data_IF_720648237200
#
_entry.id   IF_720648237200
#
_cell.length_a   1.000
_cell.length_b   1.000
_cell.length_c   1.000
_cell.angle_alpha   90.00
_cell.angle_beta   90.00
_cell.angle_gamma   90.00
#
_symmetry.space_group_name_H-M   'P 1'
#
loop_
_entity.id
_entity.type
_entity.pdbx_description
1 polymer ?
#
# COMPACT_ATOMS: atom_id res chain seq x y z
N UNK A 1 -24.08 14.88 10.74
CA UNK A 1 -23.45 13.53 10.45
C UNK A 1 -22.80 12.97 9.63
N UNK A 2 -23.88 13.38 7.98
CA UNK A 2 -22.84 12.54 6.78
C UNK A 2 -21.59 12.56 6.47
N UNK A 3 -21.12 13.86 7.18
CA UNK A 3 -19.71 14.06 7.13
C UNK A 3 -18.83 13.10 8.14
N UNK A 4 -19.15 12.65 9.14
CA UNK A 4 -18.06 11.56 9.89
C UNK A 4 -18.21 10.00 9.05
N UNK A 5 -19.39 9.86 8.04
CA UNK A 5 -18.86 8.72 7.41
C UNK A 5 -17.70 8.73 6.57
N UNK A 6 -17.39 9.81 5.86
CA UNK A 6 -15.70 9.71 5.10
C UNK A 6 -14.62 9.71 6.11
N UNK A 7 -14.29 10.34 7.25
CA UNK A 7 -13.05 10.33 8.28
C UNK A 7 -13.54 8.45 8.50
N UNK A 8 -14.30 8.24 9.08
CA UNK A 8 -14.75 6.88 9.84
C UNK A 8 -14.73 5.77 8.78
N UNK A 9 -14.66 5.63 7.42
CA UNK A 9 -14.33 4.83 6.84
C UNK A 9 -13.01 4.88 6.34
N UNK A 10 -12.32 6.06 5.76
CA UNK A 10 -11.30 6.25 5.74
C UNK A 10 -9.79 5.86 6.82
N UNK A 11 -10.12 6.07 8.11
CA UNK A 11 -8.99 5.56 9.14
C UNK A 11 -9.04 4.63 9.64
N UNK A 12 -10.43 3.63 9.36
CA UNK A 12 -10.83 2.44 9.88
C UNK A 12 -10.14 1.33 8.75
N UNK A 13 -10.02 1.72 7.96
CA UNK A 13 -9.30 0.97 6.72
C UNK A 13 -8.11 -0.18 7.01
N UNK A 14 -8.23 -0.89 7.07
CA UNK A 14 -6.56 -2.02 7.30
C UNK A 14 -5.69 -1.79 6.77
N UNK A 15 -5.75 -1.31 5.52
CA UNK A 15 -4.28 -0.71 4.73
C UNK A 15 -3.42 0.41 5.64
N UNK A 16 -4.15 1.07 6.21
CA UNK A 16 -3.15 1.65 7.24
C UNK A 16 -2.25 1.10 7.96
N UNK A 17 -2.61 -0.32 8.92
CA UNK A 17 -2.05 -1.17 9.46
C UNK A 17 -0.51 -1.34 8.94
N UNK A 18 -0.17 -1.21 7.42
CA UNK A 18 0.88 -1.96 7.03
C UNK A 18 1.75 -0.63 6.77
N UNK A 19 1.01 0.50 6.65
CA UNK A 19 2.00 1.66 6.78
C UNK A 19 2.57 1.69 8.32
N UNK A 20 1.22 1.65 8.95
CA UNK A 20 2.39 2.11 10.33
C UNK A 20 3.24 1.06 11.02
N UNK A 21 3.48 -0.34 10.35
CA UNK A 21 4.48 -0.85 10.66
C UNK A 21 5.99 -0.53 10.19
N UNK A 22 6.04 0.65 9.45
CA UNK A 22 7.21 1.18 8.71
C UNK A 22 7.09 2.63 9.86
N UNK A 23 7.46 2.56 10.89
CA UNK A 23 7.30 3.65 11.71
C UNK A 23 8.46 4.70 11.60
N UNK A 24 9.58 4.52 11.02
CA UNK A 24 10.24 5.23 10.42
C UNK A 24 9.61 6.24 9.27
N UNK A 25 8.78 6.27 8.29
CA UNK A 25 8.38 6.66 7.50
C UNK A 25 6.72 6.80 7.42
N UNK A 26 6.09 6.48 8.81
CA UNK A 26 4.98 6.97 8.63
C UNK A 26 4.27 8.29 9.22
N UNK A 27 5.42 9.14 9.53
CA UNK A 27 5.00 10.67 9.77
C UNK A 27 5.15 11.29 8.41
N UNK A 28 6.21 11.27 7.61
CA UNK A 28 6.31 11.87 6.72
C UNK A 28 5.14 11.31 5.18
N UNK A 29 5.15 9.98 5.64
CA UNK A 29 3.91 9.51 4.48
C UNK A 29 2.14 10.41 5.22
N UNK A 30 2.17 10.34 6.20
CA UNK A 30 0.85 11.09 6.90
C UNK A 30 1.17 12.78 6.23
N UNK A 31 2.16 13.28 6.34
CA UNK A 31 2.32 14.68 5.96
C UNK A 31 2.28 15.03 4.75
N UNK A 32 2.39 13.32 3.91
CA UNK A 32 2.53 14.17 2.51
C UNK A 32 0.67 13.88 1.86
N UNK A 33 0.24 12.88 2.95
CA UNK A 33 -1.31 12.99 2.33
C UNK A 33 -1.76 14.45 2.77
N UNK A 34 -1.76 14.45 4.09
CA UNK A 34 -1.98 16.04 4.21
C UNK A 34 -1.49 17.32 3.63
N UNK A 35 -0.12 17.37 2.84
CA UNK A 35 0.00 18.34 1.46
C UNK A 35 -0.95 17.75 0.16
N UNK A 36 -0.90 17.15 -0.02
CA UNK A 36 -1.95 16.21 -1.25
C UNK A 36 -3.47 17.70 -0.72
N UNK A 37 -3.68 17.38 0.24
CA UNK A 37 -5.28 17.65 0.57
C UNK A 37 -4.87 19.42 0.40
N UNK A 38 -4.04 19.84 0.90
CA UNK A 38 -3.98 21.21 1.19
C UNK A 38 -3.65 21.74 -0.64
N UNK A 39 -2.86 20.98 -0.96
CA UNK A 39 -2.97 21.00 -2.58
C UNK A 39 -3.95 21.71 -2.67
N UNK A 40 -5.39 20.47 -3.20
CA UNK A 40 -6.34 20.60 -3.31
C UNK A 40 -7.12 22.22 -3.18
N UNK A 41 -6.75 21.90 -1.80
CA UNK A 41 -7.37 23.28 -1.12
C UNK A 41 -7.01 24.17 -1.95
N UNK A 42 -5.89 24.58 -2.37
CA UNK A 42 -5.07 25.90 -3.01
C UNK A 42 -5.30 25.89 -4.40
N UNK A 43 -6.03 24.92 -5.06
CA UNK A 43 -6.62 24.52 -6.55
C UNK A 43 -7.78 25.28 -6.53
N UNK A 44 -8.34 24.93 -5.66
CA UNK A 44 -10.11 25.61 -5.43
C UNK A 44 -10.12 26.59 -5.18
N UNK A 45 -9.09 27.34 -4.24
CA UNK A 45 -8.91 28.89 -3.73
C UNK A 45 -8.29 29.56 -5.16
N UNK A 46 -7.68 28.70 -6.22
CA UNK A 46 -7.45 29.64 -7.32
C UNK A 46 -8.75 29.59 -8.16
N UNK A 47 -9.44 29.12 -8.03
CA UNK A 47 -10.49 29.29 -8.85
C UNK A 47 -11.34 29.74 -8.83
N UNK A 48 -11.61 30.31 -7.11
CA UNK A 48 -12.76 31.40 -6.63
C UNK A 48 -11.74 32.89 -6.53
N UNK A 49 -10.49 32.96 -6.47
CA UNK A 49 -9.46 34.39 -6.23
C UNK A 49 -8.99 34.49 -7.60
N UNK A 50 -8.09 33.69 -8.18
CA UNK A 50 -7.14 33.67 -9.58
C UNK A 50 -6.13 34.46 -9.46
N UNK A 51 -5.72 34.04 -7.70
CA UNK A 51 -4.47 34.30 -7.40
C UNK A 51 -3.41 33.34 -8.29
N UNK A 52 -2.30 33.57 -8.88
CA UNK A 52 -1.39 32.68 -9.17
C UNK A 52 -0.38 31.89 -8.47
N UNK A 53 -0.37 32.11 -7.21
CA UNK A 53 0.55 31.60 -6.06
C UNK A 53 -0.24 30.67 -5.51
N UNK A 54 -1.74 30.51 -5.35
CA UNK A 54 -2.22 29.09 -4.97
C UNK A 54 -1.77 28.01 -6.16
N UNK A 55 -1.61 28.34 -7.25
CA UNK A 55 -1.35 27.23 -8.05
C UNK A 55 -0.03 26.70 -7.59
N UNK A 56 1.16 28.08 -7.74
CA UNK A 56 2.32 27.73 -7.43
C UNK A 56 2.61 27.02 -6.19
N UNK A 57 2.09 27.07 -5.03
CA UNK A 57 1.93 26.44 -3.96
C UNK A 57 1.34 25.27 -4.03
N UNK A 58 0.52 24.87 -4.55
CA UNK A 58 -0.17 23.85 -5.34
C UNK A 58 0.25 22.60 -5.60
N UNK A 59 1.40 22.88 -6.69
CA UNK A 59 2.32 22.32 -7.14
C UNK A 59 3.45 21.87 -6.28
N UNK A 60 4.51 22.78 -5.80
CA UNK A 60 5.08 22.46 -4.75
C UNK A 60 4.43 21.80 -3.73
N UNK A 61 3.58 21.68 -2.93
CA UNK A 61 2.93 20.52 -2.27
C UNK A 61 2.68 19.04 -2.74
N UNK A 62 2.00 18.88 -4.08
CA UNK A 62 1.78 17.66 -4.99
C UNK A 62 3.42 17.21 -5.16
N UNK A 63 4.16 17.96 -5.98
CA UNK A 63 6.07 17.91 -5.63
C UNK A 63 6.49 17.40 -4.32
N UNK A 64 6.32 17.31 -3.34
CA UNK A 64 6.58 17.20 -2.03
C UNK A 64 6.27 15.84 -1.81
N UNK A 65 4.93 15.68 -2.27
CA UNK A 65 3.98 14.52 -1.62
C UNK A 65 4.52 13.48 -2.63
N UNK A 66 4.57 13.58 -3.89
CA UNK A 66 4.91 12.28 -5.18
C UNK A 66 6.51 11.85 -4.72
N UNK A 67 7.41 13.04 -4.46
CA UNK A 67 8.81 12.55 -3.78
C UNK A 67 9.03 12.09 -2.38
N UNK A 68 7.92 11.78 -1.57
CA UNK A 68 7.83 11.32 -0.71
C UNK A 68 7.22 9.93 -0.74
N UNK A 69 6.59 9.64 -1.18
CA UNK A 69 5.95 7.96 -1.56
C UNK A 69 4.91 8.52 -3.00
N UNK A 70 5.46 7.79 -3.89
CA UNK A 70 5.09 7.42 -5.72
C UNK A 70 3.16 7.23 -5.41
N UNK A 71 3.16 6.11 -4.54
CA UNK A 71 1.97 5.83 -4.71
C UNK A 71 0.46 7.10 -4.23
N UNK A 72 1.11 8.09 -3.79
CA UNK A 72 0.09 9.25 -3.47
C UNK A 72 -0.14 9.94 -4.69
N UNK A 73 0.32 9.52 -5.96
CA UNK A 73 0.12 10.19 -7.23
C UNK A 73 -1.73 9.83 -7.28
N UNK A 74 -1.98 8.29 -7.00
CA UNK A 74 -3.18 7.85 -7.11
C UNK A 74 -4.26 8.25 -6.35
N UNK A 75 -3.52 8.88 -4.96
CA UNK A 75 -4.90 9.69 -4.53
C UNK A 75 -4.58 11.38 -4.85
N UNK A 76 -4.03 11.99 -5.65
CA UNK A 76 -4.13 13.00 -6.11
C UNK A 76 -5.44 12.85 -6.84
N UNK A 77 -5.29 12.06 -7.74
CA UNK A 77 -6.28 11.51 -9.37
C UNK A 77 -7.13 11.15 -8.27
N UNK A 78 -7.24 10.82 -7.48
CA UNK A 78 -8.92 10.36 -6.65
C UNK A 78 -9.46 11.55 -6.10
N UNK A 79 -8.78 12.12 -5.66
CA UNK A 79 -9.47 13.58 -4.95
C UNK A 79 -9.58 14.28 -6.03
N UNK A 80 -9.03 14.47 -6.75
CA UNK A 80 -9.52 15.65 -8.34
C UNK A 80 -10.72 14.84 -9.25
N UNK A 81 -10.72 13.56 -8.94
CA UNK A 81 -12.63 13.36 -10.02
C UNK A 81 -13.13 13.53 -8.43
N UNK A 82 -12.92 13.31 -7.41
CA UNK A 82 -14.08 13.56 -6.40
C UNK A 82 -14.34 14.82 -6.48
N UNK A 83 -13.88 15.41 -6.69
CA UNK A 83 -14.34 17.36 -6.33
C UNK A 83 -14.86 17.67 -7.67
N UNK A 84 -14.74 17.15 -8.94
CA UNK A 84 -15.48 17.04 -10.19
C UNK A 84 -16.61 16.75 -10.45
N UNK A 85 -16.82 14.84 -9.79
CA UNK A 85 -18.43 15.04 -9.16
C UNK A 85 -19.16 15.40 -7.99
N UNK A 86 -18.14 16.25 -7.23
CA UNK A 86 -19.21 16.68 -5.92
C UNK A 86 -19.25 18.19 -7.09
N UNK A 87 -18.49 18.93 -7.92
CA UNK A 87 -19.19 20.23 -8.93
C UNK A 87 -20.56 19.76 -9.34
N UNK A 88 -19.95 18.58 -10.41
CA UNK A 88 -21.60 18.09 -10.77
C UNK A 88 -22.98 17.93 -10.10
N UNK A 89 -22.50 17.83 -9.05
CA UNK A 89 -24.20 17.00 -7.92
C UNK A 89 -24.20 18.38 -7.33
N UNK A 90 -23.54 19.45 -7.61
CA UNK A 90 -24.23 20.40 -6.46
C UNK A 90 -24.28 21.65 -7.30
N UNK A 91 -23.53 22.07 -8.57
CA UNK A 91 -23.52 23.28 -9.36
C UNK A 91 -24.25 23.03 -10.46
N UNK A 92 -25.47 22.73 -10.36
CA UNK A 92 -26.15 22.77 -11.80
C UNK A 92 -26.30 23.54 -13.00
N UNK A 93 -25.90 24.65 -12.19
CA UNK A 93 -26.04 25.62 -13.56
C UNK A 93 -24.25 26.23 -14.39
N UNK A 94 -23.90 25.13 -14.08
CA UNK A 94 -22.34 25.31 -15.05
C UNK A 94 -22.18 24.46 -15.87
N UNK A 95 -21.51 24.95 -17.11
CA UNK A 95 -21.58 24.37 -18.21
C UNK A 95 -20.09 23.36 -18.49
N UNK A 96 -20.51 22.13 -19.28
CA UNK A 96 -19.74 21.37 -19.90
C UNK A 96 -18.13 21.92 -19.60
N UNK A 97 -17.83 23.07 -20.41
CA UNK A 97 -16.51 23.53 -20.47
C UNK A 97 -15.90 24.19 -19.17
N UNK A 98 -17.10 24.62 -18.16
CA UNK A 98 -16.60 24.85 -16.75
C UNK A 98 -15.68 23.46 -16.21
N UNK A 99 -16.29 22.55 -16.13
CA UNK A 99 -16.11 21.44 -15.43
C UNK A 99 -14.41 20.74 -16.41
N UNK A 100 -14.95 20.68 -17.43
CA UNK A 100 -13.17 21.04 -18.25
C UNK A 100 -11.96 21.82 -17.74
N UNK A 101 -12.13 22.75 -17.92
CA UNK A 101 -11.20 23.95 -16.88
C UNK A 101 -10.78 23.66 -15.87
N UNK A 102 -11.82 23.24 -14.81
CA UNK A 102 -11.35 22.45 -13.69
C UNK A 102 -10.75 21.54 -13.96
N UNK A 103 -10.80 20.65 -14.41
CA UNK A 103 -10.13 19.49 -14.30
C UNK A 103 -8.40 19.75 -15.77
N UNK A 104 -8.25 20.79 -16.10
CA UNK A 104 -7.39 21.32 -16.70
C UNK A 104 -6.27 21.81 -15.73
N UNK A 105 -6.95 22.65 -15.09
CA UNK A 105 -6.30 22.87 -13.44
C UNK A 105 -5.54 21.77 -12.89
N UNK A 106 -6.19 20.60 -12.39
CA UNK A 106 -5.62 19.77 -11.70
C UNK A 106 -4.76 18.96 -12.67
N UNK A 107 -5.02 18.74 -14.22
CA UNK A 107 -4.13 17.92 -14.78
C UNK A 107 -2.84 19.43 -14.91
N UNK A 108 -3.26 20.56 -15.30
CA UNK A 108 -1.71 21.05 -14.92
C UNK A 108 -0.81 21.29 -14.02
N UNK A 109 -1.29 21.06 -12.90
CA UNK A 109 -0.54 21.59 -11.86
C UNK A 109 -0.26 19.70 -11.77
N UNK A 110 -0.73 18.57 -11.78
CA UNK A 110 0.01 17.52 -12.14
C UNK A 110 1.03 17.22 -13.50
N UNK A 111 0.95 17.78 -13.80
CA UNK A 111 2.01 17.77 -15.01
C UNK A 111 3.40 18.42 -14.58
N UNK A 112 2.90 19.36 -13.86
CA UNK A 112 3.77 20.61 -13.25
C UNK A 112 4.69 19.52 -12.17
N UNK A 113 3.74 19.35 -11.30
CA UNK A 113 4.40 18.50 -10.16
C UNK A 113 5.07 16.75 -10.60
N UNK A 114 5.09 16.55 -11.78
CA UNK A 114 5.43 15.00 -12.01
C UNK A 114 6.98 15.86 -12.67
N UNK A 115 7.00 16.69 -13.07
CA UNK A 115 8.00 17.71 -13.90
C UNK A 115 9.36 17.90 -12.69
N UNK A 116 8.87 18.45 -11.99
CA UNK A 116 9.45 19.07 -10.22
C UNK A 116 9.92 17.95 -9.89
N UNK A 117 9.15 16.34 -10.03
CA UNK A 117 9.92 15.54 -8.88
C UNK A 117 10.29 14.61 -9.98
N UNK A 118 10.46 14.69 -11.01
CA UNK A 118 11.60 13.72 -12.15
C UNK A 118 12.83 15.21 -11.60
N UNK A 119 12.57 16.24 -12.12
CA UNK A 119 13.54 16.91 -12.11
C UNK A 119 14.83 16.73 -10.98
N UNK A 120 13.92 17.14 -9.75
CA UNK A 120 14.70 16.64 -7.98
C UNK A 120 15.34 15.24 -8.43
N UNK A 121 14.34 13.82 -8.52
CA UNK A 121 15.15 12.81 -8.71
C UNK A 121 16.71 12.69 -9.41
N UNK A 122 16.09 13.26 -10.99
CA UNK A 122 17.35 13.12 -11.28
C UNK A 122 18.67 13.99 -10.76
N UNK A 123 18.34 15.09 -10.44
CA UNK A 123 19.35 16.51 -9.89
C UNK A 123 19.95 15.31 -8.57
N UNK A 124 19.39 14.54 -7.70
CA UNK A 124 19.68 13.98 -6.45
C UNK A 124 20.72 12.71 -6.91
N UNK A 125 20.21 12.12 -8.08
CA UNK A 125 20.86 10.78 -8.45
C UNK A 125 21.89 11.59 -8.87
N UNK A 126 22.55 12.39 -9.83
CA UNK A 126 23.65 13.24 -10.40
C UNK A 126 24.63 14.04 -9.26
N UNK A 127 24.05 14.60 -8.22
CA UNK A 127 24.65 14.77 -6.75
C UNK A 127 24.87 13.88 -5.80
N UNK A 128 24.51 12.70 -5.73
CA UNK A 128 24.92 12.02 -4.52
C UNK A 128 25.42 10.99 -5.60
N UNK A 129 25.75 10.66 -6.53
CA UNK A 129 26.16 9.25 -7.06
C UNK A 129 24.94 8.06 -6.68
N UNK A 130 24.01 8.31 -6.32
CA UNK A 130 23.28 7.36 -6.16
C UNK A 130 22.64 6.75 -7.27
N UNK A 131 23.19 5.28 -7.49
CA UNK A 131 22.91 3.91 -8.47
C UNK A 131 21.23 3.97 -8.04
N UNK A 132 20.31 4.40 -9.42
CA UNK A 132 19.14 4.11 -9.79
C UNK A 132 18.58 2.53 -9.18
N UNK A 133 17.87 1.78 -8.29
CA UNK A 133 17.61 1.09 -8.49
C UNK A 133 16.19 0.20 -9.64
N UNK A 134 16.46 -0.91 -9.97
CA UNK A 134 15.70 -0.91 -11.48
C UNK A 134 14.66 -1.73 -10.80
N UNK A 135 14.34 -1.22 -9.57
CA UNK A 135 12.80 -1.88 -8.43
C UNK A 135 11.45 -2.02 -9.00
N UNK A 136 11.28 -0.73 -9.90
CA UNK A 136 10.17 -0.48 -10.37
C UNK A 136 10.01 -1.09 -11.82
N UNK A 137 11.62 -0.72 -12.71
CA UNK A 137 11.52 -1.54 -14.05
C UNK A 137 11.25 -3.11 -13.94
N UNK A 138 11.85 -3.63 -12.59
CA UNK A 138 11.34 -4.98 -12.76
C UNK A 138 9.78 -5.69 -12.37
N UNK A 139 9.35 -4.85 -11.95
CA UNK A 139 7.75 -4.87 -11.77
C UNK A 139 6.76 -4.67 -13.46
N UNK A 140 7.46 -3.83 -13.91
CA UNK A 140 6.80 -3.98 -15.07
C UNK A 140 7.03 -5.46 -15.48
N UNK A 141 5.40 -5.60 -16.23
CA UNK A 141 5.36 -7.41 -16.92
C UNK A 141 4.95 -6.68 -18.32
N UNK A 142 4.44 -5.45 -18.50
CA UNK A 142 4.33 -4.87 -20.23
C UNK A 142 5.62 -5.19 -20.97
N UNK A 143 5.33 -6.17 -22.03
CA UNK A 143 6.59 -6.13 -23.03
C UNK A 143 7.31 -7.37 -22.27
N UNK A 144 6.93 -7.84 -21.53
CA UNK A 144 7.91 -9.14 -20.94
C UNK A 144 7.18 -10.38 -20.51
N UNK A 145 5.92 -10.36 -20.19
CA UNK A 145 4.73 -11.33 -20.00
C UNK A 145 3.98 -11.69 -21.91
N UNK A 146 3.15 -12.29 -22.46
CA UNK A 146 2.36 -12.34 -22.91
C UNK A 146 1.43 -11.68 -22.27
N UNK A 147 0.43 -10.85 -23.37
CA UNK A 147 -0.44 -9.96 -23.30
C UNK A 147 -1.53 -10.90 -22.33
N UNK A 148 -2.21 -12.03 -22.95
CA UNK A 148 -3.23 -12.57 -22.51
C UNK A 148 -2.79 -13.26 -20.56
N UNK A 149 -1.16 -13.27 -20.52
CA UNK A 149 -0.94 -13.70 -19.25
C UNK A 149 -1.14 -12.33 -18.10
N UNK A 150 -1.06 -11.27 -18.93
CA UNK A 150 -0.80 -10.39 -18.17
C UNK A 150 -2.80 -10.37 -17.52
N UNK A 151 -3.66 -9.85 -18.91
CA UNK A 151 -4.67 -10.10 -18.73
C UNK A 151 -5.08 -11.06 -18.02
N UNK A 152 -4.84 -12.44 -17.58
CA UNK A 152 -5.38 -13.50 -16.80
C UNK A 152 -4.80 -12.59 -15.46
N UNK A 153 -3.84 -11.98 -14.57
CA UNK A 153 -3.44 -11.96 -13.78
C UNK A 153 -3.99 -10.36 -13.08
N UNK A 154 -4.43 -9.27 -14.16
CA UNK A 154 -5.31 -8.81 -13.82
C UNK A 154 -6.44 -9.40 -13.50
N UNK A 155 -7.72 -9.57 -14.15
CA UNK A 155 -8.54 -10.28 -13.87
C UNK A 155 -8.94 -11.42 -13.04
N UNK A 156 -8.10 -12.38 -12.75
CA UNK A 156 -7.47 -12.57 -11.41
C UNK A 156 -7.75 -11.68 -9.97
N UNK A 157 -6.81 -10.61 -9.89
CA UNK A 157 -6.62 -9.51 -8.96
C UNK A 157 -8.03 -8.88 -9.21
N UNK A 158 -8.90 -8.47 -9.84
CA UNK A 158 -10.00 -7.38 -9.73
C UNK A 158 -11.23 -9.11 -9.39
N UNK A 159 -11.58 -10.05 -9.77
CA UNK A 159 -11.69 -10.79 -8.89
C UNK A 159 -11.77 -11.28 -7.38
N UNK A 160 -10.69 -11.20 -7.35
CA UNK A 160 -10.20 -11.16 -5.39
C UNK A 160 -10.83 -10.37 -4.92
N UNK A 161 -10.85 -8.97 -5.40
CA UNK A 161 -11.36 -7.72 -4.44
C UNK A 161 -12.88 -8.03 -4.65
N UNK A 162 -13.41 -7.75 -5.90
CA UNK A 162 -15.13 -8.38 -6.03
C UNK A 162 -15.76 -9.37 -5.35
N UNK A 163 -14.65 -10.30 -4.71
CA UNK A 163 -15.40 -11.86 -4.21
C UNK A 163 -14.66 -11.01 -2.52
N UNK A 164 -14.36 -9.84 -2.07
CA UNK A 164 -13.46 -9.65 -1.19
C UNK A 164 -12.45 -10.80 -0.33
N UNK A 165 -11.84 -11.50 -1.16
CA UNK A 165 -10.88 -12.86 -0.94
C UNK A 165 -9.84 -12.27 0.27
N UNK A 166 -9.13 -11.17 -0.28
CA UNK A 166 -8.17 -10.80 0.63
C UNK A 166 -8.44 -10.16 1.58
N UNK A 167 -7.87 -10.05 2.96
CA UNK A 167 -7.61 -9.29 4.34
C UNK A 167 -8.25 -7.97 3.75
N UNK A 168 -7.94 -7.21 3.11
CA UNK A 168 -7.59 -5.84 2.84
C UNK A 168 -8.87 -5.43 1.66
N UNK A 169 -9.44 -6.26 1.33
CA UNK A 169 -10.46 -6.20 -0.10
C UNK A 169 -12.14 -6.83 0.55
N UNK A 170 -12.43 -5.83 1.91
CA UNK A 170 -13.76 -5.99 2.40
C UNK A 170 -15.30 -5.82 1.51
N UNK A 171 -15.96 -6.23 1.58
CA UNK A 171 -16.78 -5.95 1.42
C UNK A 171 -17.67 -4.38 1.11
N UNK A 172 -16.76 -3.51 1.59
CA UNK A 172 -17.14 -2.02 1.77
C UNK A 172 -16.96 -1.69 0.76
N UNK A 173 -15.81 -2.02 -0.17
CA UNK A 173 -15.64 -1.69 -1.76
C UNK A 173 -16.93 -1.72 -2.94
N UNK A 174 -17.27 -2.76 -2.50
CA UNK A 174 -18.02 -3.87 -3.34
C UNK A 174 -19.38 -2.83 -3.26
N UNK A 175 -19.60 -2.65 -1.92
CA UNK A 175 -21.62 -2.31 -1.24
C UNK A 175 -21.39 -0.78 -1.64
N UNK A 176 -20.34 -0.01 -1.62
CA UNK A 176 -20.33 1.15 -1.82
C UNK A 176 -20.50 1.55 -3.48
N UNK A 177 -19.98 0.91 -4.48
CA UNK A 177 -19.95 1.02 -5.91
C UNK A 177 -21.34 0.33 -6.35
N UNK A 178 -21.91 -0.46 -5.75
CA UNK A 178 -23.37 -1.13 -6.03
C UNK A 178 -24.14 -0.23 -5.38
N UNK A 179 -24.40 0.83 -4.44
CA UNK A 179 -24.52 2.18 -3.88
C UNK A 179 -25.05 2.79 -4.96
N UNK A 180 -23.48 3.20 -5.52
CA UNK A 180 -23.35 4.70 -6.18
C UNK A 180 -24.32 3.68 -7.43
N UNK A 181 -24.47 2.63 -8.28
CA UNK A 181 -24.73 2.61 -8.86
C UNK A 181 -26.49 2.60 -9.53
N UNK A 182 -27.18 2.14 -7.91
CA UNK A 182 -28.68 2.41 -7.81
C UNK A 182 -28.98 3.96 -7.25
N UNK A 183 -28.29 4.59 -7.33
CA UNK A 183 -28.33 6.32 -7.13
C UNK A 183 -28.10 6.38 -8.97
N UNK A 184 -27.37 6.08 -9.43
CA UNK A 184 -27.34 6.41 -11.52
C UNK A 184 -28.73 6.01 -11.69
N UNK A 185 -29.19 4.59 -11.16
CA UNK A 185 -30.29 4.56 -12.12
C UNK A 185 -31.23 5.28 -11.78
N UNK A 186 -31.36 5.94 -10.56
CA UNK A 186 -32.11 7.17 -9.89
C UNK A 186 -31.73 7.95 -10.61
N UNK A 187 -30.93 8.62 -10.86
CA UNK A 187 -30.37 9.93 -11.57
C UNK A 187 -30.75 9.85 -13.45
N UNK A 188 -30.66 8.68 -14.00
CA UNK A 188 -31.02 8.07 -14.88
C UNK A 188 -32.96 8.25 -15.55
N UNK A 189 -32.89 7.74 -14.14
CA UNK A 189 -34.79 8.20 -14.90
C UNK A 189 -34.64 9.23 -14.63
N UNK A 190 -34.42 9.98 -13.71
CA UNK A 190 -34.66 11.46 -13.22
C UNK A 190 -34.36 12.45 -14.29
N UNK A 191 -33.89 12.16 -15.80
CA UNK A 191 -32.75 12.89 -16.40
C UNK A 191 -31.93 13.83 -16.34
N UNK A 192 -31.55 13.48 -14.91
CA UNK A 192 -30.14 14.68 -14.54
C UNK A 192 -29.42 14.63 -15.90
N UNK A 193 -28.86 16.49 -15.79
CA UNK A 193 -27.69 16.87 -16.69
C UNK A 193 -26.83 16.33 -16.28
N UNK A 194 -25.72 15.84 -17.46
CA UNK A 194 -24.19 15.40 -17.50
C UNK A 194 -24.46 14.20 -16.78
N UNK A 195 -25.29 13.56 -16.54
CA UNK A 195 -25.55 12.15 -15.82
C UNK A 195 -23.94 10.85 -16.53
N UNK A 196 -24.18 10.94 -17.94
CA UNK A 196 -23.30 10.11 -18.48
C UNK A 196 -21.58 10.40 -17.96
N UNK A 197 -21.34 11.71 -17.62
CA UNK A 197 -20.26 12.13 -17.80
C UNK A 197 -19.56 11.83 -16.06
N UNK A 198 -20.76 12.01 -15.38
CA UNK A 198 -20.85 12.24 -14.03
C UNK A 198 -20.80 10.59 -13.34
N UNK A 199 -21.20 9.52 -14.10
CA UNK A 199 -21.03 7.76 -14.79
C UNK A 199 -19.27 7.78 -15.25
N UNK A 200 -18.66 8.37 -16.25
CA UNK A 200 -17.69 8.46 -16.55
C UNK A 200 -16.66 8.25 -15.40
N UNK A 201 -17.13 9.93 -14.63
CA UNK A 201 -15.71 10.51 -13.17
C UNK A 201 -15.69 8.88 -12.29
N UNK A 202 -17.29 8.75 -11.92
CA UNK A 202 -17.48 7.48 -11.10
C UNK A 202 -16.74 6.12 -11.40
N UNK A 203 -16.75 6.06 -12.57
CA UNK A 203 -16.30 4.66 -13.27
C UNK A 203 -14.19 5.03 -12.69
N UNK A 204 -13.79 6.07 -13.44
CA UNK A 204 -12.56 6.28 -13.17
C UNK A 204 -12.42 6.56 -11.63
N UNK A 205 -13.09 6.79 -11.10
CA UNK A 205 -12.70 7.14 -9.61
C UNK A 205 -12.07 5.89 -8.72
N UNK A 206 -13.28 5.03 -9.17
CA UNK A 206 -13.33 3.45 -8.65
C UNK A 206 -11.99 2.26 -9.20
N UNK A 207 -11.73 3.33 -10.00
CA UNK A 207 -10.28 2.04 -10.70
C UNK A 207 -9.27 2.70 -10.18
N UNK A 208 -9.29 3.80 -10.03
CA UNK A 208 -8.09 5.00 -9.30
C UNK A 208 -6.97 4.00 -8.89
N UNK A 209 -7.70 3.59 -8.02
CA UNK A 209 -6.33 2.92 -6.54
C UNK A 209 -5.51 1.80 -7.42
N UNK A 210 -5.82 1.41 -8.26
CA UNK A 210 -5.65 -0.22 -9.12
C UNK A 210 -4.96 0.82 -10.28
N UNK A 211 -4.72 2.01 -11.04
CA UNK A 211 -4.28 1.85 -11.59
C UNK A 211 -2.34 1.93 -11.86
N UNK A 212 -2.17 1.78 -10.79
CA UNK A 212 -0.79 1.15 -11.03
C UNK A 212 -0.30 -0.23 -11.05
N UNK A 213 -1.28 -0.84 -10.75
CA UNK A 213 -1.71 -2.49 -11.11
C UNK A 213 -1.86 -2.38 -12.43
N UNK A 214 -2.67 -1.59 -12.88
CA UNK A 214 -3.15 -1.74 -14.42
C UNK A 214 -1.92 -1.58 -15.33
N UNK A 215 -0.94 0.05 -14.93
CA UNK A 215 -0.17 0.06 -15.41
C UNK A 215 1.21 -0.34 -15.65
N UNK A 216 1.34 -1.52 -14.80
CA UNK A 216 2.41 -2.17 -14.29
C UNK A 216 2.03 -3.54 -14.98
N UNK A 217 1.14 -4.13 -15.24
CA UNK A 217 0.28 -5.33 -15.68
C UNK A 217 0.70 -5.96 -14.86
N UNK A 218 0.91 -5.96 -13.15
CA UNK A 218 1.46 -6.63 -12.45
C UNK A 218 0.59 -6.40 -11.06
N UNK A 219 0.00 -7.74 -10.02
CA UNK A 219 -0.29 -7.02 -8.44
C UNK A 219 0.98 -6.41 -8.17
N UNK A 220 0.45 -4.96 -7.61
CA UNK A 220 1.41 -4.80 -6.23
C UNK A 220 1.43 -4.92 -5.36
N UNK A 221 2.01 -4.67 -4.21
CA UNK A 221 2.09 -4.55 -2.84
C UNK A 221 0.69 -3.29 -2.48
N UNK A 222 -0.21 -4.21 -1.65
CA UNK A 222 -1.43 -3.50 -1.12
C UNK A 222 -1.25 -2.04 -1.01
N UNK A 223 -0.10 -1.89 0.02
CA UNK A 223 0.13 -0.02 0.44
C UNK A 223 0.22 0.13 -1.02
N UNK A 224 0.87 0.29 -1.75
CA UNK A 224 0.67 1.18 -3.45
C UNK A 224 -0.77 1.60 -3.58
N UNK A 225 -2.11 1.09 -3.28
CA UNK A 225 -3.47 1.47 -3.34
C UNK A 225 -3.96 2.51 -2.22
N UNK A 226 -2.98 2.44 -1.05
CA UNK A 226 -3.46 3.11 0.08
C UNK A 226 -2.45 5.09 -0.53
N UNK A 227 -3.38 5.66 0.33
CA UNK A 227 -4.61 6.06 0.71
C UNK A 227 -5.84 6.19 -0.25
N UNK A 228 -5.86 6.04 -1.74
CA UNK A 228 -6.52 5.88 -2.61
C UNK A 228 -7.98 4.98 -2.44
N UNK A 229 -7.83 3.92 -1.70
CA UNK A 229 -8.79 2.84 -1.79
C UNK A 229 -9.72 2.92 -0.50
N UNK A 230 -8.98 3.64 0.36
CA UNK A 230 -9.97 3.99 1.22
C UNK A 230 -10.75 5.15 1.46
N UNK A 231 -10.16 6.17 0.57
CA UNK A 231 -10.92 7.52 -0.30
C UNK A 231 -12.18 7.34 -0.59
N UNK A 232 -11.95 6.23 -2.10
CA UNK A 232 -12.55 6.18 -2.98
C UNK A 232 -14.06 5.02 -2.10
N UNK A 233 -13.86 4.41 -1.10
CA UNK A 233 -14.76 3.53 -0.29
C UNK A 233 -15.37 4.66 0.67
N UNK A 234 -14.63 5.50 1.40
CA UNK A 234 -15.76 6.35 2.27
C UNK A 234 -16.49 7.45 1.34
N UNK A 235 -15.58 8.02 0.08
CA UNK A 235 -16.36 8.89 -0.89
C UNK A 235 -17.66 8.51 -1.82
N UNK A 236 -17.38 7.26 -1.99
CA UNK A 236 -18.82 6.21 -2.44
C UNK A 236 -20.10 6.32 -1.29
N UNK A 237 -19.67 6.07 -0.20
CA UNK A 237 -20.44 6.27 1.09
C UNK A 237 -21.00 7.36 0.84
N UNK A 238 -19.98 8.39 1.08
CA UNK A 238 -20.47 10.04 1.18
C UNK A 238 -21.17 10.36 -0.25
N UNK A 239 -21.01 10.11 -1.24
CA UNK A 239 -22.15 10.32 -2.63
C UNK A 239 -23.38 9.87 -2.57
N UNK A 240 -23.24 8.37 -2.04
CA UNK A 240 -24.64 8.18 -1.88
C UNK A 240 -25.44 8.93 -0.67
N UNK A 241 -25.04 8.70 0.61
CA UNK A 241 -25.57 9.80 1.43
C UNK A 241 -26.39 11.39 1.18
N UNK A 242 -25.44 11.79 0.37
CA UNK A 242 -25.37 13.17 -0.27
C UNK A 242 -26.84 13.06 -0.83
N UNK A 243 -26.68 12.20 -1.74
CA UNK A 243 -28.15 11.78 -3.06
C UNK A 243 -29.69 11.10 -2.46
N UNK A 244 -29.44 10.89 -1.10
CA UNK A 244 -30.36 9.77 -0.52
C UNK A 244 -31.54 11.14 -0.60
N UNK A 245 -32.65 11.40 -0.06
CA UNK A 245 -33.83 12.23 0.17
C UNK A 245 -34.34 11.65 1.28
N UNK A 246 -34.73 10.52 1.50
CA UNK A 246 -35.39 9.82 2.39
C UNK A 246 -34.65 9.44 3.86
N UNK A 247 -35.14 9.85 4.90
CA UNK A 247 -34.48 9.79 5.85
C UNK A 247 -34.05 8.23 6.64
N UNK A 248 -35.11 7.06 5.91
CA UNK A 248 -34.56 5.70 6.53
C UNK A 248 -33.62 5.47 5.76
N UNK A 249 -33.78 5.73 4.13
CA UNK A 249 -32.62 5.16 3.47
C UNK A 249 -31.05 5.59 3.90
N UNK A 250 -31.20 6.95 4.04
CA UNK A 250 -30.19 7.85 4.89
C UNK A 250 -29.69 7.07 6.44
N UNK A 251 -30.58 6.88 7.33
CA UNK A 251 -30.08 5.68 8.63
C UNK A 251 -29.11 4.05 7.74
N UNK A 252 -29.93 3.24 6.62
CA UNK A 252 -29.25 2.34 6.53
C UNK A 252 -28.02 2.58 5.86
N UNK A 253 -27.57 3.31 4.81
CA UNK A 253 -26.61 3.85 4.42
C UNK A 253 -25.39 4.41 5.74
N UNK A 254 -25.77 5.11 6.67
CA UNK A 254 -24.62 5.02 7.76
C UNK A 254 -24.70 4.25 8.73
N UNK A 255 -26.00 3.05 8.89
CA UNK A 255 -25.34 1.64 9.69
C UNK A 255 -25.09 1.13 9.11
N UNK A 256 -24.69 0.79 7.74
CA UNK A 256 -24.19 -0.12 6.90
C UNK A 256 -22.33 0.32 6.87
N UNK A 257 -22.15 2.00 6.82
CA UNK A 257 -20.77 2.62 6.91
C UNK A 257 -20.16 2.07 8.42
N UNK A 258 -21.36 2.40 9.13
CA UNK A 258 -20.83 2.12 10.89
C UNK A 258 -19.88 0.42 11.00
N UNK A 259 -21.16 -0.33 10.23
CA UNK A 259 -20.61 -2.17 10.33
C UNK A 259 -19.54 -2.53 9.25
N UNK A 260 -19.24 -1.59 8.47
CA UNK A 260 -18.31 -1.97 7.82
C UNK A 260 -16.91 -1.26 8.57
N UNK A 261 -16.96 0.10 9.02
CA UNK A 261 -15.48 0.57 9.72
C UNK A 261 -15.24 0.06 10.90
N UNK A 262 -16.21 -0.83 11.68
CA UNK A 262 -16.47 -1.85 12.93
C UNK A 262 -15.47 -3.01 12.32
N UNK A 263 -16.10 -3.55 11.17
CA UNK A 263 -15.25 -4.39 10.45
C UNK A 263 -14.35 -4.74 10.56
N UNK A 264 -13.85 -3.38 10.05
CA UNK A 264 -12.05 -2.37 9.59
C UNK A 264 -12.03 -2.56 10.84
N UNK A 265 -11.85 -1.88 11.26
CA UNK A 265 -11.55 -1.67 13.19
C UNK A 265 -11.06 -2.95 13.45
N UNK A 266 -11.92 -4.00 13.19
CA UNK A 266 -11.41 -5.55 13.77
C UNK A 266 -10.39 -6.14 13.34
N UNK A 267 -10.24 -6.15 12.03
CA UNK A 267 -9.50 -6.47 11.11
C UNK A 267 -8.28 -6.04 11.34
N UNK A 268 -7.73 -4.72 11.45
CA UNK A 268 -7.01 -3.46 11.93
C UNK A 268 -6.10 -4.26 13.35
N UNK A 269 -7.15 -4.27 14.57
CA UNK A 269 -6.82 -4.42 15.64
C UNK A 269 -5.82 -5.91 15.69
N UNK A 270 -6.71 -6.85 14.90
CA UNK A 270 -5.99 -8.52 14.32
C UNK A 270 -4.95 -8.35 13.79
N UNK A 271 -4.50 -7.67 12.98
CA UNK A 271 -3.38 -7.61 12.33
C UNK A 271 -2.14 -6.78 13.47
N UNK A 272 -2.89 -5.80 14.16
CA UNK A 272 -1.49 -5.44 15.21
C UNK A 272 -1.20 -6.35 16.22
N UNK A 273 -2.40 -7.33 16.86
CA UNK A 273 -2.20 -8.36 17.51
C UNK A 273 -1.37 -9.50 16.46
N UNK A 274 -1.24 -9.75 15.58
CA UNK A 274 -0.65 -10.77 14.74
C UNK A 274 0.55 -10.53 14.54
N UNK A 275 0.93 -9.05 14.28
CA UNK A 275 2.32 -8.32 14.62
C UNK A 275 2.98 -8.74 16.18
N UNK A 276 2.43 -8.13 16.98
CA UNK A 276 2.92 -8.29 18.39
C UNK A 276 2.74 -9.70 18.01
N UNK A 277 2.11 -10.68 17.93
CA UNK A 277 2.42 -12.25 18.82
C UNK A 277 3.22 -12.78 18.01
N UNK A 278 3.71 -12.33 16.41
CA UNK A 278 4.84 -12.47 15.65
C UNK A 278 6.24 -12.35 15.66
N UNK A 279 6.41 -11.08 16.50
CA UNK A 279 7.64 -10.41 17.28
C UNK A 279 7.87 -11.26 18.26
N UNK A 280 7.01 -11.83 19.47
CA UNK A 280 7.24 -12.86 20.70
C UNK A 280 7.88 -13.79 20.11
N UNK A 281 7.29 -14.25 19.00
CA UNK A 281 7.81 -15.93 18.41
C UNK A 281 9.29 -15.75 17.86
N UNK A 282 9.24 -14.48 16.98
CA UNK A 282 10.86 -14.54 16.03
C UNK A 282 11.67 -14.24 17.31
N UNK A 283 11.57 -13.40 18.62
CA UNK A 283 12.60 -13.23 19.83
C UNK A 283 12.72 -14.86 20.35
N UNK A 284 11.61 -15.26 20.48
CA UNK A 284 12.12 -17.23 20.94
C UNK A 284 12.87 -17.38 19.90
N UNK A 285 12.78 -18.05 18.64
CA UNK A 285 13.35 -18.50 17.73
C UNK A 285 14.90 -17.87 17.43
N UNK A 286 14.97 -16.57 17.56
CA UNK A 286 16.36 -16.00 17.72
C UNK A 286 16.89 -16.53 18.67
N UNK A 287 16.85 -16.18 19.95
CA UNK A 287 16.92 -16.89 21.17
C UNK A 287 17.50 -18.22 21.13
N UNK A 288 16.93 -19.50 20.62
CA UNK A 288 16.97 -20.48 20.49
C UNK A 288 18.31 -20.52 19.77
N UNK A 289 18.20 -20.09 18.27
CA UNK A 289 19.63 -19.91 17.52
C UNK A 289 20.78 -19.80 18.40
N UNK A 290 20.67 -18.83 18.95
CA UNK A 290 21.74 -18.13 19.61
C UNK A 290 22.21 -19.29 20.58
N UNK A 291 21.12 -19.82 21.98
CA UNK A 291 21.52 -20.62 22.84
C UNK A 291 22.24 -21.81 21.90
N UNK A 292 21.70 -22.52 20.66
CA UNK A 292 22.13 -23.41 20.06
C UNK A 292 24.22 -23.10 19.55
N UNK A 293 24.26 -21.80 19.11
CA UNK A 293 25.72 -21.70 19.17
C UNK A 293 26.57 -21.18 20.00
N UNK A 294 25.92 -20.28 21.29
CA UNK A 294 27.28 -21.36 22.67
C UNK A 294 27.66 -22.35 22.61
N UNK A 295 26.04 -23.59 22.49
CA UNK A 295 26.27 -25.00 22.68
C UNK A 295 27.81 -25.20 21.16
N UNK A 296 28.00 -24.76 20.56
CA UNK A 296 28.95 -24.71 19.58
C UNK A 296 30.62 -24.13 19.62
N UNK A 297 30.46 -23.41 20.81
CA UNK A 297 31.71 -22.70 20.91
C UNK A 297 31.64 -21.24 20.49
N UNK A 298 30.79 -20.48 20.14
CA UNK A 298 30.25 -19.30 19.10
C UNK A 298 30.77 -18.33 20.17
N UNK A 299 31.44 -17.85 20.43
CA UNK A 299 31.18 -16.35 21.34
C UNK A 299 31.26 -15.09 20.85
N UNK A 300 32.55 -14.87 20.15
CA UNK A 300 31.92 -13.54 19.05
C UNK A 300 31.30 -13.60 17.58
N UNK A 301 29.97 -13.32 17.84
CA UNK A 301 28.79 -13.24 16.56
C UNK A 301 29.35 -12.16 15.65
N UNK A 302 30.40 -11.20 15.94
CA UNK A 302 30.77 -10.28 15.27
C UNK A 302 31.96 -10.25 14.27
N UNK A 303 32.55 -11.43 14.80
CA UNK A 303 33.59 -12.46 13.24
C UNK A 303 32.80 -13.22 12.46
N UNK A 304 31.59 -13.58 12.64
CA UNK A 304 30.51 -14.42 11.59
C UNK A 304 29.60 -13.82 10.66
N UNK A 305 29.11 -14.25 9.43
CA UNK A 305 28.51 -14.08 8.98
C UNK A 305 27.12 -14.78 8.86
N UNK A 306 26.03 -14.60 8.52
CA UNK A 306 24.84 -15.59 8.93
C UNK A 306 24.08 -15.98 8.31
N UNK A 307 24.25 -17.27 7.56
CA UNK A 307 23.03 -17.34 6.23
C UNK A 307 22.08 -18.23 6.98
N UNK A 308 21.11 -17.67 6.10
CA UNK A 308 19.82 -18.92 6.85
C UNK A 308 19.35 -19.52 5.44
N UNK A 309 18.90 -20.67 5.48
CA UNK A 309 18.41 -21.27 4.21
C UNK A 309 16.81 -21.63 4.57
N UNK A 310 15.98 -21.38 3.48
CA UNK A 310 14.67 -21.68 3.81
C UNK A 310 13.78 -20.59 4.75
N UNK A 311 12.93 -20.70 4.96
CA UNK A 311 11.99 -19.52 5.88
C UNK A 311 11.45 -20.16 7.44
N UNK A 312 11.24 -19.79 7.92
CA UNK A 312 10.55 -20.03 9.48
C UNK A 312 8.94 -19.11 9.54
N UNK A 313 7.96 -19.84 9.39
CA UNK A 313 6.73 -19.47 9.90
C UNK A 313 6.49 -19.31 10.78
N UNK A 314 5.19 -18.20 11.46
CA UNK A 314 4.24 -18.40 12.32
C UNK A 314 3.56 -19.36 12.57
N UNK A 315 3.65 -20.27 13.42
CA UNK A 315 2.74 -21.09 14.63
C UNK A 315 1.48 -21.01 14.31
N UNK A 316 1.19 -19.85 14.78
CA UNK A 316 -0.15 -19.77 15.18
C UNK A 316 -1.62 -19.87 14.26
N UNK A 317 -2.38 -20.20 14.37
CA UNK A 317 -3.41 -20.24 13.84
C UNK A 317 -4.20 -18.85 13.71
N UNK A 318 -4.16 -18.14 15.24
CA UNK A 318 -4.69 -17.22 15.49
C UNK A 318 -3.86 -15.47 14.98
N UNK A 319 -2.56 -16.20 14.04
CA UNK A 319 -2.42 -14.79 13.35
C UNK A 319 -2.82 -15.13 12.30
N UNK A 320 -3.25 -13.45 11.59
CA UNK A 320 -3.58 -12.99 10.00
C UNK A 320 -2.51 -12.40 9.71
N UNK A 321 -2.29 -13.10 8.22
CA UNK A 321 -0.93 -12.56 7.84
C UNK A 321 -1.57 -11.20 6.96
N UNK A 322 -1.15 -10.48 7.08
CA UNK A 322 -1.25 -9.03 6.31
C UNK A 322 0.24 -9.14 4.83
N UNK A 323 -0.03 -7.82 4.16
CA UNK A 323 1.47 -8.12 3.28
C UNK A 323 3.02 -7.70 4.07
N UNK A 324 2.96 -7.47 4.76
CA UNK A 324 4.21 -7.23 5.98
C UNK A 324 3.75 -7.62 7.56
N UNK A 325 2.65 -6.94 7.72
CA UNK A 325 2.22 -7.26 8.94
C UNK A 325 2.15 -8.84 9.28
N UNK A 326 2.41 -9.45 10.86
CA UNK A 326 2.18 -11.06 11.19
C UNK A 326 2.82 -11.47 10.05
N UNK A 327 4.24 -11.26 9.53
CA UNK A 327 4.94 -12.10 8.25
C UNK A 327 6.61 -12.44 9.21
N UNK A 328 7.16 -13.38 9.70
CA UNK A 328 8.09 -13.43 10.60
C UNK A 328 9.49 -13.05 9.94
N UNK A 329 10.39 -12.24 10.40
CA UNK A 329 11.60 -11.71 9.61
C UNK A 329 11.95 -12.81 9.10
N UNK A 330 12.40 -14.31 9.98
CA UNK A 330 13.09 -15.46 9.52
C UNK A 330 12.43 -16.29 7.81
N UNK A 331 10.93 -15.36 7.54
CA UNK A 331 10.08 -15.33 6.29
C UNK A 331 10.41 -14.76 5.08
N UNK A 332 10.83 -13.26 4.96
CA UNK A 332 10.77 -12.36 4.31
C UNK A 332 12.13 -12.29 3.27
N UNK A 333 12.14 -12.01 1.94
CA UNK A 333 12.31 -11.60 1.05
C UNK A 333 13.05 -13.03 0.68
N UNK A 334 12.48 -14.27 0.76
CA UNK A 334 12.92 -15.68 0.39
C UNK A 334 13.40 -15.48 -1.32
N UNK A 335 12.84 -14.18 -2.01
CA UNK A 335 13.44 -14.31 -3.43
C UNK A 335 14.56 -13.51 -3.83
N UNK A 336 14.94 -12.75 -2.99
CA UNK A 336 16.27 -11.96 -2.38
C UNK A 336 17.47 -12.85 -3.04
N UNK A 337 18.66 -12.06 -3.40
CA UNK A 337 19.81 -12.97 -3.64
C UNK A 337 20.55 -13.16 -2.17
N UNK A 338 20.20 -12.86 -1.20
CA UNK A 338 20.74 -13.51 0.04
C UNK A 338 19.02 -14.11 1.21
N UNK A 339 18.33 -14.60 0.62
CA UNK A 339 17.09 -15.02 0.89
C UNK A 339 16.82 -14.31 2.43
N UNK A 340 16.30 -15.17 3.38
CA UNK A 340 15.84 -14.33 4.49
C UNK A 340 16.82 -13.54 5.06
N UNK A 341 18.10 -13.91 5.12
CA UNK A 341 19.17 -13.53 5.80
C UNK A 341 19.28 -12.12 6.03
N UNK A 342 19.39 -11.32 5.11
CA UNK A 342 19.37 -9.63 5.17
C UNK A 342 18.42 -9.52 6.23
N UNK A 343 17.09 -9.88 6.00
CA UNK A 343 16.24 -9.15 7.35
C UNK A 343 16.22 -9.85 8.39
N UNK A 344 16.41 -11.12 8.61
CA UNK A 344 16.47 -11.97 9.84
C UNK A 344 17.83 -11.38 10.64
N UNK A 345 19.30 -11.45 10.15
CA UNK A 345 20.30 -10.63 10.76
C UNK A 345 19.95 -9.40 11.29
N UNK A 346 19.36 -8.48 10.00
CA UNK A 346 19.30 -7.30 10.73
C UNK A 346 18.16 -7.20 12.38
N UNK A 347 17.32 -7.90 12.00
CA UNK A 347 16.31 -8.39 13.03
C UNK A 347 17.38 -8.87 14.56
N UNK A 348 17.93 -9.84 14.22
CA UNK A 348 18.86 -10.38 15.40
C UNK A 348 19.71 -9.15 16.29
N UNK A 349 20.30 -8.53 14.92
CA UNK A 349 21.14 -7.01 15.80
C UNK A 349 19.82 -6.51 16.63
N UNK A 350 19.15 -5.88 16.50
CA UNK A 350 18.03 -4.93 17.31
C UNK A 350 18.24 -5.96 18.53
N UNK A 351 18.26 -7.68 18.80
CA UNK A 351 17.98 -7.92 20.02
C UNK A 351 19.72 -8.27 20.73
N UNK A 352 20.68 -7.75 20.32
CA UNK A 352 22.50 -7.66 20.72
C UNK A 352 22.85 -8.81 19.94
N UNK A 353 22.50 -9.46 19.06
CA UNK A 353 23.37 -10.29 17.98
C UNK A 353 23.75 -9.82 17.16
N UNK A 354 25.19 -9.56 16.87
CA UNK A 354 25.35 -8.64 16.20
C UNK A 354 26.51 -9.67 14.97
N UNK A 355 25.78 -10.33 13.79
CA UNK A 355 25.91 -10.81 12.93
C UNK A 355 26.71 -9.82 11.64
N UNK A 356 27.25 -10.20 11.07
CA UNK A 356 27.55 -9.55 9.53
C UNK A 356 26.45 -10.35 8.70
N UNK A 357 26.11 -9.42 7.85
CA UNK A 357 25.27 -9.76 6.72
C UNK A 357 26.24 -10.83 5.87
N UNK A 358 25.51 -11.39 4.79
CA UNK A 358 26.14 -12.34 4.35
C UNK A 358 26.41 -12.09 2.85
N UNK A 359 27.18 -12.55 1.92
CA UNK A 359 27.76 -12.10 0.52
C UNK A 359 26.54 -13.29 0.09
N UNK A 360 26.57 -12.96 -1.09
CA UNK A 360 25.82 -13.41 -2.11
C UNK A 360 26.70 -14.65 -2.40
N UNK A 361 28.12 -14.57 -2.32
CA UNK A 361 29.14 -16.05 -2.52
C UNK A 361 28.87 -16.82 -1.28
N UNK A 362 28.75 -16.55 -0.03
CA UNK A 362 28.45 -17.54 1.11
C UNK A 362 26.32 -17.89 0.83
N UNK A 363 26.29 -17.24 0.62
CA UNK A 363 24.51 -17.39 0.43
C UNK A 363 24.31 -18.46 -0.98
N UNK A 364 24.96 -18.44 -1.55
CA UNK A 364 25.23 -19.59 -3.08
C UNK A 364 25.58 -20.68 -2.34
N UNK A 365 26.95 -21.06 -1.58
CA UNK A 365 27.17 -22.21 -0.76
C UNK A 365 26.66 -22.59 0.04
N UNK A 366 25.65 -21.82 0.62
CA UNK A 366 24.42 -22.41 2.03
C UNK A 366 23.71 -23.10 0.87
N UNK A 367 23.31 -22.28 -0.44
CA UNK A 367 22.24 -23.33 -1.38
C UNK A 367 22.57 -24.58 -1.33
N UNK A 368 24.06 -24.87 -2.08
CA UNK A 368 24.55 -26.28 -2.01
C UNK A 368 24.85 -26.75 -0.71
N UNK A 369 24.86 -26.31 0.59
CA UNK A 369 25.29 -27.38 1.47
C UNK A 369 23.36 -27.78 2.12
N UNK A 370 22.62 -27.43 1.56
CA UNK A 370 20.87 -27.51 1.87
C UNK A 370 20.92 -28.86 2.23
N UNK A 371 20.85 -29.77 1.14
CA UNK A 371 21.00 -31.13 0.84
C UNK A 371 21.36 -32.12 2.07
N UNK A 372 22.77 -31.80 2.59
CA UNK A 372 23.33 -32.61 3.67
C UNK A 372 22.57 -32.06 5.17
N UNK A 373 21.98 -31.23 5.28
CA UNK A 373 21.22 -30.06 6.38
C UNK A 373 19.68 -30.78 6.71
N UNK A 374 19.98 -31.02 8.04
CA UNK A 374 18.68 -31.24 9.00
C UNK A 374 17.57 -30.15 8.77
N UNK A 375 16.77 -29.14 8.98
CA UNK A 375 15.64 -27.95 9.14
C UNK A 375 15.77 -28.09 10.92
N UNK A 376 16.22 -26.97 11.58
CA UNK A 376 16.03 -26.39 12.53
C UNK A 376 14.80 -26.65 13.47
N UNK A 377 15.00 -27.43 14.69
CA UNK A 377 16.63 -27.69 15.82
C UNK A 377 17.30 -28.54 15.88
N UNK A 378 16.65 -29.46 14.37
CA UNK A 378 17.17 -31.13 14.51
C UNK A 378 18.77 -30.98 14.27
N UNK A 379 19.22 -32.02 14.66
CA UNK A 379 20.96 -32.29 14.91
C UNK A 379 21.33 -32.15 13.14
N UNK A 380 22.85 -31.61 12.88
CA UNK A 380 22.98 -30.80 11.72
C UNK A 380 22.62 -30.12 10.71
N UNK A 381 21.42 -29.31 11.40
CA UNK A 381 20.73 -28.23 11.12
C UNK A 381 21.75 -26.56 11.15
N UNK A 382 22.45 -26.86 11.69
CA UNK A 382 23.99 -25.49 11.48
C UNK A 382 25.36 -26.23 11.26
N UNK A 383 25.60 -25.77 10.47
CA UNK A 383 27.54 -25.71 10.02
C UNK A 383 28.07 -24.55 10.12
N UNK A 384 29.54 -24.81 10.56
CA UNK A 384 30.19 -23.80 10.37
C UNK A 384 31.21 -23.77 9.58
N UNK A 385 31.61 -22.83 8.72
CA UNK A 385 32.60 -23.17 7.84
C UNK A 385 33.45 -21.70 8.10
N UNK A 386 34.74 -21.66 8.44
CA UNK A 386 35.64 -20.59 8.57
C UNK A 386 34.67 -19.16 9.56
N UNK A 387 34.59 -18.19 8.72
CA UNK A 387 33.72 -17.40 9.42
C UNK A 387 32.30 -17.32 9.10
N UNK A 388 31.77 -18.31 8.39
CA UNK A 388 29.97 -18.22 8.03
C UNK A 388 29.58 -19.59 8.97
N UNK A 389 28.40 -19.30 9.38
CA UNK A 389 27.23 -19.82 9.80
C UNK A 389 26.18 -19.98 9.06
N UNK A 390 25.95 -21.56 8.81
CA UNK A 390 24.85 -21.65 7.95
C UNK A 390 23.80 -22.26 8.61
N UNK A 391 22.67 -22.02 8.58
CA UNK A 391 21.42 -22.62 9.29
C UNK A 391 20.25 -22.97 8.49
N UNK A 392 19.85 -24.45 8.80
CA UNK A 392 18.81 -24.40 7.58
C UNK A 392 17.14 -24.08 8.18
N UNK A 393 16.32 -23.57 7.85
CA UNK A 393 15.17 -22.94 8.67
C UNK A 393 13.92 -24.52 8.21
N UNK A 394 14.25 -24.42 6.92
CA UNK A 394 13.38 -25.44 6.93
C UNK A 394 13.60 -26.72 4.98
N UNK A 395 12.94 -27.94 5.12
CA UNK A 395 13.17 -28.42 4.11
C UNK A 395 13.02 -27.61 2.44
#
# INVERSE_FOLDING_TARGET
MIIVILPLLFLTHPIFAEQFNFTLQSFEVALSMFLIVCSMILINMYIEYRTPLFLFLSTIFSSWSFLTYQSLIMFYISLSIAIVILLLNFNKNLKLLDYLKVISLFLLVFICSMIITQSLIFIGHQMFSIKSTNYLNSKITWGKLPFFEILSILKSHFKNILLAKVIFYNLGFVISTLSCFLIFIKKIILKSRFISFEILCMLLLNLSPFMLTIFMGNVEPIRSQMPSMQFVIAFNFLYVAINLTTKSFLAICISLALVISFRQGVTTANLFYSERAKYEEDVVFANRINIQLDSLNVSDRKDYSLVLIGEKKVNSNLVIQGETLGRSFFAWDLGSPYGTSSRAVGFMRTLGYDFKHPSKEEYKKGLLLKENMSAFPKKNSIIIDNNTIFIKLSD
#
